data_IF_002620411823
#
_entry.id   IF_002620411823
#
_cell.length_a   1.000
_cell.length_b   1.000
_cell.length_c   1.000
_cell.angle_alpha   90.00
_cell.angle_beta   90.00
_cell.angle_gamma   90.00
#
_symmetry.space_group_name_H-M   'P 1'
#
loop_
_entity.id
_entity.type
_entity.pdbx_description
1 polymer ?
#
# COMPACT_ATOMS: atom_id res chain seq x y z
N UNK A 1 -9.16 -25.00 -0.65
CA UNK A 1 -9.82 -24.81 -1.90
C UNK A 1 -9.54 -23.32 -2.47
N UNK A 2 -8.71 -23.51 -3.77
CA UNK A 2 -8.10 -21.78 -4.40
C UNK A 2 -7.93 -20.59 -3.72
N UNK A 3 -6.55 -20.84 -3.52
CA UNK A 3 -6.00 -19.80 -3.82
C UNK A 3 -5.64 -19.14 -4.96
N UNK A 4 -6.66 -18.62 -5.57
CA UNK A 4 -6.87 -18.12 -6.94
C UNK A 4 -6.37 -16.30 -6.90
N UNK A 5 -5.21 -15.83 -6.31
CA UNK A 5 -5.28 -14.38 -6.53
C UNK A 5 -3.34 -13.91 -6.82
N UNK A 6 -2.92 -14.70 -7.56
CA UNK A 6 -1.86 -14.34 -8.37
C UNK A 6 -2.06 -14.72 -9.55
N UNK A 7 -2.83 -14.90 -10.96
CA UNK A 7 -3.14 -14.90 -12.22
C UNK A 7 -2.55 -14.39 -12.72
N UNK A 8 -1.14 -14.18 -12.88
CA UNK A 8 0.19 -13.89 -14.02
C UNK A 8 -0.82 -14.55 -15.33
N UNK A 9 -1.89 -13.63 -15.65
CA UNK A 9 -2.32 -13.71 -17.31
C UNK A 9 -1.66 -13.20 -18.69
N UNK A 10 -0.79 -14.76 -19.07
CA UNK A 10 -0.62 -15.12 -20.19
C UNK A 10 -0.89 -13.92 -21.27
N UNK A 11 -0.38 -13.17 -22.33
CA UNK A 11 -0.44 -12.73 -23.78
C UNK A 11 -2.03 -12.05 -24.14
N UNK A 12 -2.40 -11.14 -23.79
CA UNK A 12 -3.48 -10.32 -24.51
C UNK A 12 -2.91 -9.89 -25.53
N UNK A 13 -3.17 -10.63 -27.02
CA UNK A 13 -2.81 -10.07 -28.04
C UNK A 13 -3.80 -8.92 -28.25
N UNK A 14 -3.27 -8.14 -29.45
CA UNK A 14 -3.10 -6.86 -30.13
C UNK A 14 -5.00 -6.63 -30.26
N UNK A 15 -5.59 -5.34 -29.98
CA UNK A 15 -5.96 -4.38 -31.23
C UNK A 15 -6.60 -3.27 -29.67
N UNK A 16 -6.23 -1.79 -30.38
CA UNK A 16 -6.84 -0.80 -31.09
C UNK A 16 -7.45 0.35 -30.69
N UNK A 17 -7.03 1.01 -30.55
CA UNK A 17 -8.27 2.68 -30.07
C UNK A 17 -8.62 2.62 -31.30
N UNK A 18 -9.53 3.62 -31.82
CA UNK A 18 -9.98 4.71 -31.66
C UNK A 18 -11.33 5.45 -31.12
N UNK A 19 -11.20 6.57 -31.13
CA UNK A 19 -12.32 7.83 -31.24
C UNK A 19 -12.73 8.27 -29.97
N UNK A 20 -12.60 10.20 -30.03
CA UNK A 20 -12.44 10.94 -30.41
C UNK A 20 -13.98 11.67 -30.55
N UNK A 21 -13.41 13.17 -29.68
CA UNK A 21 -15.10 14.61 -30.34
C UNK A 21 -15.82 14.23 -29.62
N UNK A 22 -16.37 15.39 -28.41
CA UNK A 22 -16.61 16.92 -29.06
C UNK A 22 -18.01 16.94 -29.19
N UNK A 23 -19.01 18.32 -27.74
CA UNK A 23 -19.94 18.62 -28.22
C UNK A 23 -19.87 19.94 -26.81
N UNK A 24 -20.00 21.06 -27.12
CA UNK A 24 -20.28 21.99 -26.31
C UNK A 24 -21.46 22.38 -26.95
N UNK A 25 -22.42 22.92 -25.77
CA UNK A 25 -23.30 24.40 -25.66
C UNK A 25 -23.91 24.84 -24.33
N UNK A 26 -23.93 26.04 -24.28
CA UNK A 26 -24.20 26.75 -23.05
C UNK A 26 -26.54 26.50 -23.32
N UNK A 27 -26.77 26.42 -22.23
CA UNK A 27 -27.60 27.91 -21.58
C UNK A 27 -28.02 27.97 -20.16
N UNK A 28 -28.14 29.02 -19.94
CA UNK A 28 -28.18 29.83 -18.44
C UNK A 28 -29.76 29.79 -18.21
N UNK A 29 -30.53 29.58 -16.96
CA UNK A 29 -31.16 30.63 -16.36
C UNK A 29 -31.52 30.05 -15.11
N UNK A 30 -31.35 31.08 -14.40
CA UNK A 30 -32.23 31.63 -12.87
C UNK A 30 -32.81 30.69 -11.66
N UNK A 31 -32.07 31.44 -10.61
CA UNK A 31 -32.12 30.93 -9.42
C UNK A 31 -33.26 30.99 -8.70
N UNK A 32 -33.56 29.99 -8.09
CA UNK A 32 -34.61 29.86 -7.18
C UNK A 32 -34.73 29.18 -6.11
N UNK A 33 -34.02 29.26 -4.69
CA UNK A 33 -34.13 28.94 -3.41
C UNK A 33 -35.07 28.45 -3.10
N UNK A 34 -35.73 27.02 -2.35
CA UNK A 34 -36.77 26.98 -1.56
C UNK A 34 -36.10 27.18 0.00
N UNK A 35 -36.81 27.50 0.50
CA UNK A 35 -36.90 28.04 2.16
C UNK A 35 -36.49 26.64 2.99
N UNK A 36 -35.52 27.44 4.08
CA UNK A 36 -35.24 26.10 5.21
C UNK A 36 -36.61 26.12 5.65
N UNK A 37 -36.38 24.89 6.42
CA UNK A 37 -37.33 24.07 7.52
C UNK A 37 -36.74 24.17 8.65
N UNK A 38 -37.26 24.77 9.89
CA UNK A 38 -36.86 24.80 10.88
C UNK A 38 -36.75 23.75 11.90
N UNK A 39 -36.00 23.20 12.55
CA UNK A 39 -35.35 22.98 13.97
C UNK A 39 -36.05 21.55 14.16
N UNK A 40 -35.51 20.33 13.91
CA UNK A 40 -35.89 18.69 14.30
C UNK A 40 -35.18 18.52 14.96
N UNK A 41 -35.43 18.27 16.28
CA UNK A 41 -34.31 17.59 17.08
C UNK A 41 -34.42 16.39 16.74
N UNK A 42 -33.03 15.82 16.43
CA UNK A 42 -32.68 14.32 15.45
C UNK A 42 -31.37 14.41 16.50
N UNK A 43 -31.36 12.81 17.57
CA UNK A 43 -30.24 12.31 17.72
C UNK A 43 -29.54 12.65 17.57
N UNK A 44 -27.76 13.17 18.41
CA UNK A 44 -26.89 12.92 18.25
C UNK A 44 -27.03 11.62 18.26
N UNK A 45 -26.40 11.29 17.00
CA UNK A 45 -25.79 9.96 16.55
C UNK A 45 -24.45 9.65 17.30
N UNK A 46 -24.09 9.20 17.73
CA UNK A 46 -23.21 8.69 18.57
C UNK A 46 -22.40 7.46 17.32
N UNK A 47 -21.57 8.20 16.28
CA UNK A 47 -21.20 7.19 15.21
C UNK A 47 -19.74 6.96 16.32
N UNK A 48 -20.47 5.84 17.38
CA UNK A 48 -18.85 4.87 17.89
C UNK A 48 -19.12 3.49 16.69
N UNK A 49 -17.89 3.88 16.32
CA UNK A 49 -17.25 2.93 14.98
C UNK A 49 -16.41 3.39 14.70
N UNK A 50 -15.08 3.27 14.55
CA UNK A 50 -14.02 4.37 14.54
C UNK A 50 -13.45 4.16 13.18
N UNK A 51 -12.52 5.56 12.33
CA UNK A 51 -11.95 5.89 10.93
C UNK A 51 -10.94 4.72 10.37
N UNK A 52 -10.27 3.96 11.21
CA UNK A 52 -9.31 3.63 11.02
C UNK A 52 -9.13 1.92 9.44
N UNK A 53 -10.57 1.26 9.74
CA UNK A 53 -10.78 0.48 8.79
C UNK A 53 -11.26 0.87 7.51
N UNK A 54 -11.56 1.76 7.54
CA UNK A 54 -12.51 2.37 5.84
C UNK A 54 -10.97 2.84 5.26
N UNK A 55 -10.27 3.14 5.81
CA UNK A 55 -8.54 4.08 5.57
C UNK A 55 -7.72 2.68 5.04
N UNK A 56 -7.75 1.39 5.57
CA UNK A 56 -7.21 0.48 4.92
C UNK A 56 -8.09 -0.14 3.97
N UNK A 57 -8.76 -0.13 4.00
CA UNK A 57 -10.02 -0.90 2.89
C UNK A 57 -9.72 -0.38 1.63
N UNK A 58 -9.77 1.62 1.44
CA UNK A 58 -9.90 2.09 0.61
C UNK A 58 -8.51 2.11 -0.01
N UNK A 59 -7.32 1.97 0.86
CA UNK A 59 -5.64 2.02 0.55
C UNK A 59 -5.42 0.80 -0.49
N UNK A 60 -5.89 -0.61 -0.01
CA UNK A 60 -5.84 -1.51 -0.53
C UNK A 60 -6.71 -1.83 -2.06
N UNK A 61 -8.15 -0.65 -2.14
CA UNK A 61 -8.87 -0.97 -3.54
C UNK A 61 -8.04 -0.25 -4.17
N UNK A 62 -7.42 1.55 -3.71
CA UNK A 62 -6.38 1.83 -4.53
C UNK A 62 -5.38 1.32 -5.36
N UNK A 63 -4.61 0.30 -4.05
CA UNK A 63 -3.26 -0.44 -4.46
C UNK A 63 -3.60 -1.23 -5.66
N UNK A 64 -5.07 -2.11 -5.43
CA UNK A 64 -5.30 -3.33 -6.39
C UNK A 64 -5.82 -2.82 -7.96
N UNK A 65 -6.04 -1.24 -7.96
CA UNK A 65 -6.71 -0.92 -8.86
C UNK A 65 -5.08 -0.45 -9.75
N UNK A 66 -4.02 0.20 -9.18
CA UNK A 66 -2.86 0.65 -10.03
C UNK A 66 -2.07 -0.65 -10.21
N UNK A 67 -1.81 -1.72 -9.97
CA UNK A 67 -1.26 -2.81 -10.73
C UNK A 67 -1.22 -2.77 -12.10
N UNK A 68 -0.42 -2.39 -12.22
CA UNK A 68 -0.14 -2.77 -14.22
C UNK A 68 1.27 -3.61 -14.63
N UNK A 69 0.80 -4.11 -15.03
CA UNK A 69 2.46 -5.02 -15.53
C UNK A 69 3.45 -4.11 -16.11
N UNK A 70 3.17 -3.19 -16.71
CA UNK A 70 3.59 -1.81 -17.04
C UNK A 70 5.17 -1.15 -16.17
N UNK A 71 5.98 -2.03 -16.26
CA UNK A 71 7.24 -1.47 -14.82
C UNK A 71 8.70 -1.29 -15.61
N UNK A 72 8.78 0.15 -15.08
CA UNK A 72 10.02 0.89 -15.77
C UNK A 72 11.13 0.17 -15.25
N UNK A 73 12.31 -0.06 -15.66
CA UNK A 73 13.40 -0.82 -15.22
C UNK A 73 14.28 0.33 -15.12
N UNK A 74 14.72 0.94 -13.88
CA UNK A 74 15.50 1.58 -12.77
C UNK A 74 16.69 1.06 -12.34
N UNK A 75 16.68 -0.22 -12.82
CA UNK A 75 17.72 -1.17 -12.54
C UNK A 75 19.82 -0.90 -12.85
N UNK A 76 20.27 -0.41 -11.92
CA UNK A 76 21.70 0.14 -12.34
C UNK A 76 22.91 -0.60 -11.54
N UNK A 77 22.26 -1.34 -10.68
CA UNK A 77 23.40 -2.51 -10.31
C UNK A 77 22.74 -2.66 -8.81
N UNK A 78 22.40 -1.69 -8.00
CA UNK A 78 21.69 -1.63 -6.78
C UNK A 78 20.38 -0.93 -6.90
N UNK A 79 19.85 -1.63 -5.36
CA UNK A 79 17.94 -1.07 -5.27
C UNK A 79 18.07 -0.12 -4.54
N UNK A 80 19.66 0.31 -3.52
CA UNK A 80 19.19 1.64 -2.40
C UNK A 80 19.07 2.84 -3.57
N UNK A 81 18.10 3.77 -3.25
CA UNK A 81 18.04 5.10 -3.38
C UNK A 81 17.16 5.33 -4.46
N UNK A 82 16.71 4.21 -5.23
CA UNK A 82 15.25 4.04 -6.24
C UNK A 82 13.97 4.40 -5.34
N UNK A 83 13.56 3.69 -4.47
CA UNK A 83 12.03 3.26 -3.69
C UNK A 83 10.64 2.78 -4.84
N UNK A 84 10.66 2.53 -6.26
CA UNK A 84 9.73 2.76 -7.30
C UNK A 84 9.12 1.52 -6.38
N UNK A 85 9.65 0.49 -6.32
CA UNK A 85 9.07 -0.91 -5.61
C UNK A 85 8.54 -1.39 -4.31
N UNK A 86 8.96 0.17 -3.45
CA UNK A 86 7.92 -0.08 -2.03
C UNK A 86 6.85 0.37 -1.67
N UNK A 87 6.32 -0.93 -1.46
CA UNK A 87 4.41 -0.87 -1.61
C UNK A 87 4.04 -0.89 -0.09
N UNK A 88 3.51 -0.48 0.22
CA UNK A 88 2.28 -0.48 1.77
C UNK A 88 2.00 -2.19 1.39
N UNK A 89 1.59 -2.59 0.24
CA UNK A 89 1.30 -4.19 0.55
C UNK A 89 1.81 -4.76 0.11
N UNK A 90 2.25 -6.12 0.69
CA UNK A 90 3.30 -7.08 0.13
C UNK A 90 3.03 -8.32 0.15
N UNK A 91 3.28 -9.42 -0.13
CA UNK A 91 3.58 -10.53 -0.14
C UNK A 91 4.79 -10.72 1.31
N UNK A 92 4.43 -11.18 2.37
CA UNK A 92 5.34 -11.67 3.33
C UNK A 92 4.95 -12.69 4.43
N UNK A 93 5.63 -13.47 4.49
CA UNK A 93 5.76 -14.56 4.89
C UNK A 93 5.73 -14.89 6.32
N UNK A 94 5.66 -15.79 7.21
CA UNK A 94 5.73 -15.55 9.01
C UNK A 94 6.86 -15.27 9.38
N UNK A 95 7.92 -15.84 8.53
CA UNK A 95 9.53 -15.85 9.07
C UNK A 95 10.00 -13.91 8.85
N UNK A 96 9.61 -14.12 7.41
CA UNK A 96 9.15 -12.58 7.36
C UNK A 96 9.09 -11.81 8.52
N UNK A 97 7.99 -11.74 8.81
CA UNK A 97 7.57 -11.17 9.88
C UNK A 97 8.21 -11.06 10.91
N UNK A 98 8.47 -12.15 11.67
CA UNK A 98 9.54 -12.57 13.12
C UNK A 98 11.08 -11.56 12.45
N UNK A 99 11.41 -11.96 11.39
CA UNK A 99 13.25 -11.19 11.38
C UNK A 99 12.71 -9.76 11.39
N UNK A 100 11.75 -9.37 10.45
CA UNK A 100 11.84 -7.73 10.30
C UNK A 100 11.11 -7.58 11.64
N UNK A 101 10.31 -7.85 12.85
CA UNK A 101 10.03 -7.68 13.97
C UNK A 101 11.35 -7.30 14.97
N UNK A 102 12.37 -8.43 14.99
CA UNK A 102 13.30 -8.33 15.83
C UNK A 102 14.13 -7.16 15.45
N UNK A 103 14.45 -7.17 13.73
CA UNK A 103 15.47 -6.21 13.55
C UNK A 103 15.10 -4.51 13.70
N UNK A 104 13.78 -4.43 13.90
CA UNK A 104 13.03 -3.22 13.87
C UNK A 104 12.76 -2.31 15.49
N UNK A 105 13.24 -3.42 16.53
CA UNK A 105 13.23 -3.46 17.78
C UNK A 105 14.45 -3.14 18.43
N UNK A 106 15.31 -3.90 17.75
CA UNK A 106 16.85 -3.97 18.16
C UNK A 106 17.31 -2.34 17.60
N UNK A 107 16.99 -2.29 16.84
CA UNK A 107 17.55 -0.94 15.77
C UNK A 107 16.57 0.32 15.96
N UNK A 108 15.33 0.39 16.77
CA UNK A 108 14.79 1.69 17.27
C UNK A 108 14.13 2.26 16.01
N UNK A 109 13.67 1.41 15.19
CA UNK A 109 13.31 1.96 13.59
C UNK A 109 11.83 2.79 13.97
N UNK A 110 11.73 3.57 13.44
CA UNK A 110 10.18 4.33 13.81
C UNK A 110 9.60 3.73 12.00
N UNK A 111 8.44 3.46 11.82
CA UNK A 111 7.94 4.33 10.40
C UNK A 111 7.62 5.36 10.35
N UNK A 112 7.88 5.41 9.10
CA UNK A 112 7.72 7.26 8.62
C UNK A 112 6.39 7.36 8.75
N UNK A 113 5.84 8.96 8.91
CA UNK A 113 4.63 9.70 8.89
C UNK A 113 3.85 9.35 7.22
N UNK A 114 2.74 9.14 7.75
CA UNK A 114 2.04 9.05 6.27
C UNK A 114 1.98 10.57 5.38
N UNK A 115 2.56 10.28 3.68
CA UNK A 115 2.97 11.15 3.06
C UNK A 115 1.53 11.55 2.07
N UNK A 116 0.48 10.89 1.96
CA UNK A 116 -0.49 11.32 1.89
C UNK A 116 -2.18 10.72 2.63
N UNK A 117 -3.15 11.25 2.13
CA UNK A 117 -4.55 10.66 2.86
C UNK A 117 -4.78 8.99 2.73
N UNK A 118 -3.61 9.02 1.69
CA UNK A 118 -3.71 7.63 1.41
C UNK A 118 -2.31 6.98 0.71
N UNK A 119 -1.96 6.85 1.96
CA UNK A 119 -0.02 5.93 1.92
C UNK A 119 -0.22 4.68 0.95
N UNK A 120 0.18 4.75 0.19
CA UNK A 120 0.38 3.32 -0.44
C UNK A 120 2.29 2.83 -0.35
N UNK A 121 2.61 3.59 0.06
CA UNK A 121 4.18 3.54 0.21
C UNK A 121 4.16 2.78 0.85
N UNK A 122 5.77 1.82 1.28
CA UNK A 122 5.94 1.08 2.32
C UNK A 122 6.65 2.10 3.21
N UNK A 123 5.98 1.77 4.65
CA UNK A 123 6.28 2.74 6.06
C UNK A 123 7.66 2.90 6.19
N UNK A 124 8.23 1.91 5.58
CA UNK A 124 10.11 2.11 5.75
C UNK A 124 10.61 2.72 4.81
N UNK A 125 9.99 2.91 3.92
CA UNK A 125 10.68 3.77 2.85
C UNK A 125 11.63 5.18 3.45
N UNK A 126 12.49 6.07 3.58
CA UNK A 126 12.99 6.83 3.78
C UNK A 126 12.58 8.09 3.68
N UNK A 127 12.88 9.40 2.95
CA UNK A 127 12.40 10.53 2.36
C UNK A 127 13.64 10.87 1.14
N UNK A 128 15.22 10.17 1.51
CA UNK A 128 16.26 9.79 0.63
C UNK A 128 15.82 8.70 -0.11
N UNK A 129 14.62 8.03 -0.32
CA UNK A 129 14.14 6.66 -0.88
C UNK A 129 15.10 5.89 -0.57
N UNK A 130 15.56 5.15 0.54
CA UNK A 130 16.19 4.60 1.12
C UNK A 130 15.72 3.25 2.12
N UNK A 131 15.90 2.22 1.74
CA UNK A 131 14.65 1.56 2.99
C UNK A 131 15.51 1.27 4.16
N UNK A 132 14.87 1.88 5.50
CA UNK A 132 15.34 1.67 6.90
C UNK A 132 15.91 0.28 7.13
N UNK A 133 14.74 -0.02 6.84
CA UNK A 133 14.95 -2.35 7.06
C UNK A 133 15.68 -2.87 5.80
N UNK A 134 16.59 -2.58 4.83
CA UNK A 134 17.41 -3.13 4.01
C UNK A 134 17.58 -4.39 4.11
N UNK A 135 18.51 -3.88 5.67
CA UNK A 135 19.05 -5.64 5.99
C UNK A 135 18.36 -6.82 5.85
N UNK A 136 17.34 -6.23 6.80
CA UNK A 136 15.92 -6.96 7.34
C UNK A 136 14.94 -7.33 5.88
N UNK A 137 15.09 -6.79 5.38
CA UNK A 137 13.65 -6.75 3.72
C UNK A 137 13.41 -8.39 3.67
N UNK A 138 12.04 -8.28 3.64
CA UNK A 138 11.29 -9.79 3.41
C UNK A 138 11.98 -10.35 2.36
N UNK A 139 11.89 -11.36 1.90
CA UNK A 139 12.14 -11.79 0.97
C UNK A 139 11.82 -11.71 -0.48
N UNK A 140 10.43 -11.50 -0.31
CA UNK A 140 9.87 -10.90 -1.86
C UNK A 140 10.67 -9.26 -2.26
N UNK A 141 11.07 -8.56 -1.37
CA UNK A 141 11.90 -7.04 -1.66
C UNK A 141 13.04 -7.55 -1.78
N UNK A 142 13.92 -8.98 -1.60
CA UNK A 142 15.37 -9.37 -1.85
C UNK A 142 15.30 -9.85 -3.17
N UNK A 143 14.24 -10.89 -3.65
CA UNK A 143 14.03 -11.11 -4.68
C UNK A 143 13.29 -10.65 -6.04
N UNK A 144 12.88 -9.29 -5.56
CA UNK A 144 12.14 -8.22 -6.51
C UNK A 144 13.09 -8.02 -7.65
N UNK A 145 13.21 -7.43 -8.45
CA UNK A 145 13.85 -6.54 -9.53
C UNK A 145 12.86 -6.06 -10.60
N UNK A 146 12.86 -4.92 -10.79
CA UNK A 146 12.69 -4.18 -11.91
C UNK A 146 12.75 -4.74 -13.22
N UNK A 147 14.00 -5.02 -13.92
CA UNK A 147 14.56 -5.24 -14.55
C UNK A 147 14.16 -6.34 -15.19
N UNK A 148 14.10 -7.50 -14.26
CA UNK A 148 13.47 -9.05 -14.23
C UNK A 148 12.41 -8.92 -14.28
N UNK A 149 11.41 -8.05 -13.59
CA UNK A 149 10.09 -8.36 -13.62
C UNK A 149 9.39 -7.30 -15.00
N UNK A 150 10.37 -6.42 -16.24
CA UNK A 150 9.93 -5.95 -17.26
C UNK A 150 10.48 -7.22 -18.23
N UNK A 151 10.89 -7.81 -17.76
CA UNK A 151 11.71 -9.35 -18.57
C UNK A 151 10.53 -10.41 -18.42
N UNK A 152 9.87 -10.48 -17.73
CA UNK A 152 9.01 -11.43 -17.09
C UNK A 152 9.38 -12.53 -16.47
N UNK A 153 10.27 -12.32 -16.11
CA UNK A 153 11.42 -13.56 -15.14
C UNK A 153 11.54 -13.26 -13.60
N UNK A 154 10.14 -12.71 -13.38
CA UNK A 154 10.24 -12.91 -11.80
C UNK A 154 9.91 -14.43 -11.20
N UNK A 155 10.85 -14.27 -9.87
CA UNK A 155 11.02 -16.24 -9.81
C UNK A 155 10.06 -15.91 -8.14
N UNK A 156 10.13 -17.37 -7.63
CA UNK A 156 9.98 -17.19 -6.46
C UNK A 156 10.50 -17.10 -5.30
N UNK A 157 10.23 -16.83 -4.13
CA UNK A 157 11.24 -16.32 -2.81
C UNK A 157 10.98 -17.83 -1.99
N UNK A 158 11.96 -17.47 -1.19
CA UNK A 158 11.54 -18.36 0.03
C UNK A 158 10.28 -18.01 0.98
N UNK A 159 9.42 -19.11 1.09
CA UNK A 159 8.50 -18.88 1.91
C UNK A 159 6.88 -17.85 1.22
N UNK A 160 7.46 -18.34 -0.05
CA UNK A 160 6.15 -17.77 -0.64
C UNK A 160 4.90 -18.46 -0.79
N UNK A 161 4.75 -19.40 -0.28
CA UNK A 161 4.11 -20.60 -0.13
C UNK A 161 3.14 -20.36 1.25
N UNK A 162 4.07 -19.99 1.68
CA UNK A 162 3.09 -19.21 3.15
C UNK A 162 2.68 -18.05 3.51
N UNK A 163 3.07 -17.15 2.36
CA UNK A 163 3.26 -15.31 2.21
C UNK A 163 1.83 -15.03 2.12
N UNK A 164 1.16 -13.75 2.58
CA UNK A 164 0.55 -13.12 2.85
C UNK A 164 0.29 -12.15 2.32
N UNK A 165 -0.73 -11.28 1.66
CA UNK A 165 -0.93 -9.92 1.60
C UNK A 165 -0.82 -9.00 2.64
N UNK A 166 -0.03 -8.28 3.05
CA UNK A 166 -0.05 -7.91 4.78
C UNK A 166 0.55 -6.39 4.44
N UNK A 167 -0.62 -5.68 5.42
CA UNK A 167 -0.11 -4.39 4.87
C UNK A 167 0.47 -3.95 6.02
N UNK A 168 1.91 -3.27 5.38
CA UNK A 168 3.08 -3.10 6.20
C UNK A 168 2.68 -1.82 7.16
N UNK A 169 2.26 -0.90 6.86
CA UNK A 169 1.52 0.01 7.73
C UNK A 169 1.16 -0.18 8.93
N UNK A 170 -0.17 -1.04 8.64
CA UNK A 170 -0.62 -1.53 10.20
C UNK A 170 0.44 -2.57 10.79
N UNK A 171 1.47 -3.37 10.37
CA UNK A 171 2.28 -4.07 10.96
C UNK A 171 3.17 -3.24 11.72
N UNK A 172 3.64 -2.50 11.09
CA UNK A 172 4.94 -1.24 11.39
C UNK A 172 4.09 -0.68 12.78
N UNK A 173 3.07 -0.26 12.71
CA UNK A 173 1.78 0.60 13.80
C UNK A 173 1.71 -0.51 14.87
N UNK A 174 1.53 -1.61 14.81
CA UNK A 174 1.35 -2.64 16.03
C UNK A 174 2.82 -2.99 16.68
N UNK A 175 4.02 -2.91 15.57
CA UNK A 175 5.44 -3.36 16.52
C UNK A 175 5.14 -2.12 17.44
N UNK A 176 5.41 -0.64 16.87
CA UNK A 176 5.34 0.49 17.70
C UNK A 176 4.94 0.49 18.84
N UNK A 177 3.54 0.14 18.85
CA UNK A 177 2.85 -0.18 19.96
C UNK A 177 3.08 -0.69 20.94
N UNK A 178 3.45 -2.05 20.79
CA UNK A 178 4.28 -3.47 21.43
C UNK A 178 5.23 -2.49 22.47
N UNK A 179 6.42 -1.78 21.92
CA UNK A 179 7.52 -0.90 22.38
C UNK A 179 7.39 -0.44 23.79
N UNK A 180 6.55 0.57 23.34
CA UNK A 180 5.61 1.83 24.55
C UNK A 180 4.97 1.10 25.63
N UNK A 181 4.03 -0.22 25.32
CA UNK A 181 3.15 -0.77 26.68
C UNK A 181 4.84 -1.15 27.61
N UNK A 182 5.99 -2.50 27.22
CA UNK A 182 6.53 -2.99 27.33
C UNK A 182 7.23 -1.44 28.84
N UNK A 183 7.59 -0.64 27.87
CA UNK A 183 8.44 0.69 28.55
C UNK A 183 7.52 1.39 29.72
N UNK A 184 5.74 1.19 29.74
CA UNK A 184 5.12 1.62 30.75
C UNK A 184 4.64 0.92 31.87
N UNK A 185 5.10 -0.53 31.63
CA UNK A 185 4.88 -1.68 32.45
C UNK A 185 5.95 -2.14 33.48
N UNK A 186 7.19 -1.48 33.63
CA UNK A 186 8.53 -1.90 34.03
C UNK A 186 8.25 -0.78 35.23
N UNK A 187 8.30 -0.20 35.83
CA UNK A 187 7.93 0.39 37.02
C UNK A 187 7.60 0.12 38.17
#
# INVERSE_FOLDING_TARGET
MRCDMWRWRTASARRSSPGSCAGTSRRSTTRRWPRVPSRGRRARQERQGGPMNDEKAIAAAIHAGLQSDDVTDLYSGDCRGCGECCSRFLPVSPFDRVRLEVYVRRNGIEPAEPRAEYDLLCPYLTDGRECAVYAARPEICRAYRCDRHKRGELGMFFGAECAEVTDMRELAEAMARDVYRKEQGNG
#
